data_IF_471708357499
#
_entry.id   IF_471708357499
#
_cell.length_a   1.000
_cell.length_b   1.000
_cell.length_c   1.000
_cell.angle_alpha   90.00
_cell.angle_beta   90.00
_cell.angle_gamma   90.00
#
_symmetry.space_group_name_H-M   'P 1'
#
loop_
_entity.id
_entity.type
_entity.pdbx_description
1 polymer ?
#
# COMPACT_ATOMS: atom_id res chain seq x y z
N UNK A 1 4.19 -7.76 17.17
CA UNK A 1 4.50 -7.70 15.46
C UNK A 1 3.01 -8.10 15.24
N UNK A 2 2.40 -7.85 14.22
CA UNK A 2 1.25 -7.67 14.06
C UNK A 2 1.19 -8.75 12.71
N UNK A 3 0.54 -9.87 13.01
CA UNK A 3 0.83 -10.90 11.91
C UNK A 3 0.45 -10.55 10.96
N UNK A 4 -0.61 -9.57 10.45
CA UNK A 4 -1.61 -8.99 9.80
C UNK A 4 -0.80 -8.59 8.52
N UNK A 5 0.34 -8.08 9.58
CA UNK A 5 1.28 -6.92 8.55
C UNK A 5 2.50 -8.13 7.86
N UNK A 6 3.10 -9.38 8.54
CA UNK A 6 3.71 -10.75 8.70
C UNK A 6 3.14 -10.69 6.57
N UNK A 7 1.96 -11.36 6.98
CA UNK A 7 1.18 -11.84 5.92
C UNK A 7 1.06 -11.03 4.43
N UNK A 8 0.68 -9.74 4.86
CA UNK A 8 0.49 -8.54 3.95
C UNK A 8 1.97 -8.27 2.91
N UNK A 9 2.99 -8.09 3.42
CA UNK A 9 4.22 -8.40 3.00
C UNK A 9 4.92 -9.18 2.74
N UNK A 10 4.48 -10.61 3.47
CA UNK A 10 4.84 -12.05 2.25
C UNK A 10 4.56 -12.29 1.12
N UNK A 11 3.01 -11.74 1.02
CA UNK A 11 1.86 -11.66 0.09
C UNK A 11 2.47 -10.74 -0.78
N UNK A 12 3.18 -9.62 -0.61
CA UNK A 12 3.74 -8.55 -1.70
C UNK A 12 4.69 -8.67 -1.80
N UNK A 13 5.63 -9.49 -1.47
CA UNK A 13 6.95 -9.94 -1.86
C UNK A 13 6.35 -10.79 -2.47
N UNK A 14 5.88 -11.94 -2.52
CA UNK A 14 5.79 -13.17 -3.58
C UNK A 14 5.21 -13.04 -4.68
N UNK A 15 4.22 -11.94 -4.48
CA UNK A 15 3.57 -11.37 -6.07
C UNK A 15 4.72 -10.63 -6.77
N UNK A 16 4.75 -9.54 -6.28
CA UNK A 16 6.18 -9.18 -6.99
C UNK A 16 7.60 -10.19 -7.49
N UNK A 17 7.57 -11.30 -7.08
CA UNK A 17 8.53 -12.15 -7.29
C UNK A 17 8.13 -12.78 -8.45
N UNK A 18 6.72 -13.26 -8.40
CA UNK A 18 5.88 -13.59 -9.32
C UNK A 18 6.26 -12.70 -10.92
N UNK A 19 5.38 -11.70 -10.71
CA UNK A 19 5.73 -10.78 -11.47
C UNK A 19 6.93 -10.58 -12.24
N UNK A 20 7.69 -10.05 -11.63
CA UNK A 20 9.42 -10.37 -11.93
C UNK A 20 9.85 -11.43 -12.61
N UNK A 21 9.13 -12.62 -12.28
CA UNK A 21 9.77 -14.10 -13.06
C UNK A 21 8.82 -13.82 -14.54
N UNK A 22 7.94 -13.54 -14.21
CA UNK A 22 7.03 -13.30 -15.54
C UNK A 22 7.06 -12.92 -16.21
N UNK A 23 8.05 -11.47 -15.94
CA UNK A 23 8.54 -10.60 -17.12
C UNK A 23 10.04 -11.40 -17.56
N UNK A 24 10.87 -11.78 -16.57
CA UNK A 24 11.79 -12.55 -17.04
C UNK A 24 11.53 -13.85 -18.47
N UNK A 25 10.60 -14.41 -17.58
CA UNK A 25 9.87 -15.60 -18.72
C UNK A 25 9.55 -15.03 -20.18
N UNK A 26 8.80 -13.86 -20.04
CA UNK A 26 8.24 -13.71 -21.80
C UNK A 26 9.08 -12.16 -22.23
N UNK A 27 10.27 -11.95 -21.66
CA UNK A 27 11.21 -10.85 -22.19
C UNK A 27 10.38 -9.61 -21.94
N UNK A 28 9.18 -9.42 -21.59
CA UNK A 28 8.50 -7.96 -21.30
C UNK A 28 7.61 -8.26 -22.68
N UNK A 29 7.50 -9.22 -23.59
CA UNK A 29 6.54 -9.19 -25.04
C UNK A 29 5.57 -9.45 -24.34
N UNK A 30 4.91 -8.61 -24.04
CA UNK A 30 3.10 -8.62 -23.49
C UNK A 30 2.13 -8.90 -25.19
N UNK A 31 2.86 -8.48 -26.17
CA UNK A 31 2.16 -8.55 -27.44
C UNK A 31 1.95 -10.15 -27.89
N UNK A 32 3.25 -10.63 -27.52
CA UNK A 32 3.20 -11.85 -27.88
C UNK A 32 2.47 -12.63 -26.83
N UNK A 33 2.08 -12.74 -25.68
CA UNK A 33 1.00 -13.00 -24.89
C UNK A 33 -0.45 -12.59 -25.19
N UNK A 34 -0.68 -11.69 -25.89
CA UNK A 34 -2.08 -11.57 -26.33
C UNK A 34 -2.42 -12.42 -27.80
N UNK A 35 -1.38 -12.29 -28.39
CA UNK A 35 -1.28 -13.34 -29.78
C UNK A 35 -1.45 -14.53 -29.55
N UNK A 36 -0.86 -15.61 -28.38
CA UNK A 36 -0.83 -16.29 -27.53
C UNK A 36 -1.95 -16.85 -27.11
N UNK A 37 -2.72 -15.93 -26.33
CA UNK A 37 -4.35 -16.16 -25.84
C UNK A 37 -5.18 -15.66 -26.67
N UNK A 38 -5.17 -15.01 -28.28
CA UNK A 38 -5.93 -15.18 -28.69
C UNK A 38 -5.70 -16.65 -29.79
N UNK A 39 -4.81 -17.42 -30.06
CA UNK A 39 -4.89 -18.57 -30.80
C UNK A 39 -5.03 -19.75 -30.10
N UNK A 40 -4.92 -19.59 -28.85
CA UNK A 40 -5.40 -20.83 -27.95
C UNK A 40 -7.13 -19.93 -27.58
N UNK A 41 -7.88 -19.06 -27.48
CA UNK A 41 -8.87 -18.92 -27.41
C UNK A 41 -9.41 -19.24 -28.65
N UNK A 42 -9.35 -18.97 -29.70
CA UNK A 42 -9.74 -19.83 -31.35
C UNK A 42 -9.38 -20.94 -31.18
N UNK A 43 -8.73 -21.84 -30.68
CA UNK A 43 -8.98 -23.26 -30.29
C UNK A 43 -9.47 -23.81 -29.41
N UNK A 44 -9.62 -23.17 -28.52
CA UNK A 44 -10.95 -23.84 -27.53
C UNK A 44 -12.41 -23.75 -28.45
N UNK A 45 -12.39 -22.43 -29.35
CA UNK A 45 -13.98 -22.02 -30.21
C UNK A 45 -13.58 -23.39 -31.33
N UNK A 46 -12.71 -23.54 -31.63
CA UNK A 46 -12.63 -25.06 -32.86
C UNK A 46 -13.58 -26.14 -32.09
N UNK A 47 -12.84 -26.66 -31.00
CA UNK A 47 -12.78 -27.50 -29.82
C UNK A 47 -14.45 -27.58 -29.64
N UNK A 48 -14.72 -26.22 -28.99
CA UNK A 48 -16.37 -26.43 -28.68
C UNK A 48 -17.23 -26.61 -29.99
N UNK A 49 -16.46 -26.01 -31.09
CA UNK A 49 -17.99 -26.51 -32.46
C UNK A 49 -17.68 -27.70 -33.07
N UNK A 50 -16.87 -28.03 -32.13
CA UNK A 50 -17.46 -29.77 -33.30
C UNK A 50 -16.48 -29.97 -34.26
N UNK A 51 -14.95 -29.21 -34.18
CA UNK A 51 -14.02 -29.32 -35.20
C UNK A 51 -13.27 -30.29 -35.23
N UNK A 52 -12.86 -31.05 -36.46
CA UNK A 52 -12.22 -32.63 -36.54
C UNK A 52 -11.13 -32.05 -35.30
N UNK A 53 -10.48 -33.42 -34.65
CA UNK A 53 -9.28 -33.64 -33.67
C UNK A 53 -8.16 -32.93 -34.60
N UNK A 54 -7.48 -33.53 -36.23
CA UNK A 54 -6.46 -32.78 -36.51
C UNK A 54 -6.64 -30.89 -36.63
N UNK A 55 -7.65 -30.35 -37.14
CA UNK A 55 -7.78 -29.03 -36.82
C UNK A 55 -7.25 -28.38 -35.51
N UNK A 56 -8.31 -29.18 -34.30
CA UNK A 56 -7.89 -28.52 -33.12
C UNK A 56 -6.34 -29.09 -32.87
N UNK A 57 -5.64 -30.21 -33.03
CA UNK A 57 -4.39 -30.25 -33.08
C UNK A 57 -3.82 -29.28 -33.61
N UNK A 58 -3.75 -29.22 -34.82
CA UNK A 58 -2.97 -28.15 -35.66
C UNK A 58 -3.12 -26.29 -35.04
N UNK A 59 -4.31 -26.25 -34.63
CA UNK A 59 -4.78 -24.76 -33.53
C UNK A 59 -4.00 -25.08 -32.43
N UNK A 60 -3.88 -25.88 -31.70
CA UNK A 60 -2.47 -26.09 -30.83
C UNK A 60 -1.59 -25.65 -30.42
N UNK A 61 -0.97 -26.51 -31.95
CA UNK A 61 0.18 -26.70 -32.30
C UNK A 61 0.66 -25.05 -33.05
N UNK A 62 -0.27 -24.49 -33.35
CA UNK A 62 0.32 -23.05 -33.87
C UNK A 62 0.05 -22.27 -32.65
N UNK A 63 -0.63 -22.52 -31.67
CA UNK A 63 -0.38 -21.74 -30.61
C UNK A 63 0.39 -21.84 -29.71
N UNK A 64 1.53 -23.26 -29.41
CA UNK A 64 2.85 -23.35 -28.59
C UNK A 64 3.09 -22.95 -29.34
N UNK A 65 3.69 -22.82 -31.00
CA UNK A 65 4.89 -22.29 -31.86
C UNK A 65 5.00 -20.75 -31.17
N UNK A 66 3.56 -19.80 -31.38
CA UNK A 66 3.66 -18.47 -30.86
C UNK A 66 4.37 -18.16 -29.29
N UNK A 67 3.59 -19.28 -28.09
CA UNK A 67 4.72 -19.32 -27.79
C UNK A 67 6.46 -19.57 -27.25
N UNK A 68 6.60 -20.49 -28.30
CA UNK A 68 8.24 -20.43 -28.15
C UNK A 68 8.69 -19.24 -28.70
N UNK A 69 7.86 -18.70 -29.43
CA UNK A 69 8.85 -17.05 -30.00
C UNK A 69 8.98 -16.23 -28.86
N UNK A 70 8.35 -15.95 -28.16
CA UNK A 70 8.67 -14.96 -26.79
C UNK A 70 8.90 -15.66 -25.32
N UNK A 71 8.59 -16.70 -25.46
CA UNK A 71 9.17 -17.30 -24.13
C UNK A 71 10.64 -18.12 -24.02
N UNK A 72 11.09 -17.42 -22.91
CA UNK A 72 12.55 -17.99 -22.37
C UNK A 72 12.55 -18.09 -20.78
N UNK A 73 12.66 -19.46 -20.86
CA UNK A 73 12.89 -20.23 -19.78
C UNK A 73 14.41 -20.44 -19.37
N UNK A 74 14.90 -20.45 -20.18
CA UNK A 74 17.02 -20.06 -19.70
C UNK A 74 16.88 -19.35 -18.69
N UNK A 75 16.77 -17.98 -19.44
CA UNK A 75 16.66 -16.76 -19.00
C UNK A 75 15.68 -16.58 -17.37
N UNK A 76 14.55 -16.62 -17.43
CA UNK A 76 14.16 -16.92 -16.46
C UNK A 76 14.90 -17.15 -15.06
N UNK A 77 15.08 -18.88 -15.40
CA UNK A 77 15.65 -19.22 -14.29
C UNK A 77 16.96 -19.02 -13.82
N UNK A 78 17.95 -18.39 -14.72
CA UNK A 78 19.08 -17.40 -14.49
C UNK A 78 18.55 -16.09 -13.83
N UNK A 79 17.68 -15.59 -13.62
CA UNK A 79 17.27 -14.20 -13.23
C UNK A 79 16.43 -14.74 -11.83
N UNK A 80 15.90 -15.69 -11.54
CA UNK A 80 15.19 -16.59 -10.51
C UNK A 80 15.80 -16.33 -9.56
N UNK A 81 17.44 -15.37 -8.74
CA UNK A 81 17.61 -14.51 -7.17
C UNK A 81 17.34 -12.97 -7.86
N UNK A 82 17.38 -12.45 -8.91
CA UNK A 82 16.84 -11.04 -9.02
C UNK A 82 15.26 -11.07 -9.13
N UNK A 83 14.56 -12.23 -9.59
CA UNK A 83 13.38 -11.89 -8.78
C UNK A 83 12.79 -11.91 -7.46
N UNK A 84 13.42 -12.82 -6.88
CA UNK A 84 13.34 -13.01 -5.47
C UNK A 84 13.98 -11.70 -4.68
N UNK A 85 15.13 -11.35 -4.99
CA UNK A 85 15.70 -10.08 -4.40
C UNK A 85 14.76 -8.61 -4.31
N UNK A 86 13.78 -8.65 -5.82
CA UNK A 86 12.85 -8.05 -6.12
C UNK A 86 11.73 -8.37 -5.09
N UNK A 87 11.52 -9.51 -5.26
CA UNK A 87 10.43 -10.02 -4.16
C UNK A 87 10.33 -9.18 -2.56
N UNK A 88 11.95 -9.59 -2.14
CA UNK A 88 12.45 -8.99 -0.74
C UNK A 88 12.60 -7.46 -0.55
N UNK A 89 13.17 -6.96 -1.51
CA UNK A 89 12.80 -5.47 -1.42
C UNK A 89 11.30 -5.21 -1.35
N UNK A 90 10.37 -5.61 -2.01
CA UNK A 90 8.96 -4.93 -1.93
C UNK A 90 7.95 -5.39 -0.48
N UNK A 91 8.60 -6.51 -0.18
CA UNK A 91 8.68 -7.06 1.50
C UNK A 91 8.98 -6.31 1.97
N UNK A 92 9.95 -5.89 2.25
CA UNK A 92 10.82 -4.69 3.28
C UNK A 92 10.10 -3.40 2.92
N UNK A 93 10.03 -2.85 2.01
CA UNK A 93 9.28 -1.58 1.65
C UNK A 93 7.82 -1.81 2.33
N UNK A 94 7.04 -2.83 1.67
CA UNK A 94 5.37 -2.93 2.61
C UNK A 94 5.73 -3.15 3.82
N UNK A 95 6.57 -3.64 4.54
CA UNK A 95 6.71 -4.02 5.75
C UNK A 95 7.20 -2.61 6.48
N UNK A 96 8.09 -1.85 5.70
CA UNK A 96 8.57 -0.70 6.63
C UNK A 96 6.95 0.64 6.78
N UNK A 97 6.74 0.82 5.56
CA UNK A 97 5.45 1.65 5.46
C UNK A 97 4.27 1.72 5.80
N UNK A 98 4.06 0.25 6.02
CA UNK A 98 2.79 -0.60 6.77
C UNK A 98 3.09 -0.35 8.15
N UNK A 99 4.09 -0.99 8.64
CA UNK A 99 4.75 -0.88 9.69
C UNK A 99 4.85 0.88 10.43
N UNK A 100 5.43 1.78 9.64
CA UNK A 100 4.91 3.31 9.81
C UNK A 100 4.09 3.89 10.27
N UNK A 101 2.63 3.23 9.04
CA UNK A 101 1.17 3.54 9.28
C UNK A 101 1.04 3.07 10.71
N UNK A 102 1.01 1.85 11.00
CA UNK A 102 0.00 0.86 11.94
C UNK A 102 0.93 1.43 13.43
N UNK A 103 2.27 1.72 13.45
CA UNK A 103 2.51 2.45 14.82
C UNK A 103 1.84 3.53 15.24
N UNK A 104 1.83 4.81 14.13
CA UNK A 104 1.04 6.28 14.25
C UNK A 104 -0.28 6.07 14.23
N UNK A 105 -0.88 4.90 14.18
CA UNK A 105 -2.53 4.13 14.49
C UNK A 105 -2.39 3.91 15.89
N UNK A 106 -1.43 2.71 16.10
CA UNK A 106 -1.57 2.43 17.30
C UNK A 106 -0.97 2.76 18.20
N UNK A 107 -0.32 4.07 18.18
CA UNK A 107 0.28 5.08 19.60
C UNK A 107 -0.46 6.03 19.56
N UNK A 108 -2.13 5.62 19.44
CA UNK A 108 -3.03 6.71 19.53
C UNK A 108 -2.54 8.24 19.46
N UNK A 109 -1.64 8.39 18.82
CA UNK A 109 -1.20 9.63 18.37
C UNK A 109 -1.93 10.42 16.65
N UNK A 110 -3.28 10.71 17.53
CA UNK A 110 -3.74 12.00 16.64
C UNK A 110 -2.85 12.69 15.75
N UNK A 111 -3.20 13.12 15.27
CA UNK A 111 -1.70 13.84 14.51
C UNK A 111 -1.82 15.02 15.33
N UNK A 112 -0.27 15.80 15.68
CA UNK A 112 -0.57 17.04 16.01
C UNK A 112 -1.31 17.77 15.58
N UNK A 113 -1.55 17.93 14.64
CA UNK A 113 -2.35 18.76 13.72
C UNK A 113 -4.14 18.42 14.37
N UNK A 114 -4.22 17.65 14.26
CA UNK A 114 -5.51 17.10 14.63
C UNK A 114 -5.69 17.73 16.52
N UNK A 115 -4.78 17.35 17.26
CA UNK A 115 -5.05 17.69 18.74
C UNK A 115 -5.04 19.02 18.42
N UNK A 116 -4.24 20.02 17.95
CA UNK A 116 -4.06 21.71 17.84
C UNK A 116 -5.06 21.92 16.94
N UNK A 117 -5.94 21.39 16.00
CA UNK A 117 -7.21 21.52 15.45
C UNK A 117 -8.30 21.80 16.27
N UNK A 118 -8.21 20.42 17.30
CA UNK A 118 -9.44 20.53 18.43
C UNK A 118 -9.05 21.67 19.63
N UNK A 119 -7.64 22.21 19.72
CA UNK A 119 -7.72 23.07 20.64
C UNK A 119 -8.13 24.25 20.00
N UNK A 120 -7.43 24.45 18.98
CA UNK A 120 -8.10 25.69 18.63
C UNK A 120 -9.85 25.56 17.89
N UNK A 121 -10.31 24.98 17.39
CA UNK A 121 -11.83 24.85 17.45
C UNK A 121 -12.62 24.78 18.97
N UNK A 122 -11.91 24.45 20.18
CA UNK A 122 -12.43 24.77 21.26
C UNK A 122 -12.15 26.31 21.52
N UNK A 123 -11.12 27.12 21.14
CA UNK A 123 -10.59 28.18 21.58
C UNK A 123 -11.33 28.99 20.97
N UNK A 124 -11.86 28.96 19.24
CA UNK A 124 -12.89 29.68 18.83
C UNK A 124 -14.42 29.52 19.86
N UNK A 125 -15.01 28.33 19.57
CA UNK A 125 -16.21 28.39 20.65
C UNK A 125 -16.01 29.13 21.80
N UNK A 126 -15.17 29.52 22.55
CA UNK A 126 -14.66 29.84 23.68
C UNK A 126 -14.88 31.00 23.37
N UNK A 127 -14.78 31.60 22.49
CA UNK A 127 -14.21 33.10 22.59
C UNK A 127 -12.87 33.71 22.69
N UNK A 128 -12.05 32.71 22.55
CA UNK A 128 -10.47 32.96 22.57
C UNK A 128 -9.80 32.54 23.70
N UNK A 129 -10.59 32.59 24.59
CA UNK A 129 -9.96 32.07 26.29
C UNK A 129 -10.34 30.74 26.27
N UNK A 130 -9.64 30.08 27.27
CA UNK A 130 -9.68 28.75 27.94
C UNK A 130 -8.74 28.33 28.64
N UNK A 131 -9.33 27.14 29.42
CA UNK A 131 -7.89 26.82 30.45
C UNK A 131 -7.90 25.19 30.29
N UNK A 132 -6.94 24.76 30.35
CA UNK A 132 -6.10 22.97 30.40
C UNK A 132 -7.62 22.29 31.26
N UNK A 133 -8.15 22.64 32.05
CA UNK A 133 -8.99 22.18 33.16
C UNK A 133 -10.46 22.11 31.85
N UNK A 134 -10.66 23.58 31.30
CA UNK A 134 -11.71 23.34 30.34
C UNK A 134 -11.57 22.67 28.92
N UNK A 135 -10.29 22.06 28.83
CA UNK A 135 -9.73 21.54 27.47
C UNK A 135 -10.30 19.93 27.93
N UNK A 136 -9.55 19.90 29.16
CA UNK A 136 -10.09 18.02 29.70
C UNK A 136 -11.24 17.90 29.77
N UNK A 137 -12.54 18.83 30.19
CA UNK A 137 -13.22 18.22 30.28
C UNK A 137 -14.88 18.53 29.45
N UNK A 138 -14.33 19.57 28.04
CA UNK A 138 -14.96 19.71 27.30
C UNK A 138 -14.04 19.12 25.25
N UNK A 139 -13.22 18.68 25.67
CA UNK A 139 -12.75 17.91 24.73
C UNK A 139 -12.48 16.37 24.74
N UNK A 140 -12.29 15.77 23.49
CA UNK A 140 -12.40 14.51 23.88
C UNK A 140 -10.12 14.27 23.85
N UNK A 141 -9.38 14.97 24.62
CA UNK A 141 -8.54 15.14 24.81
C UNK A 141 -8.34 14.42 26.21
N UNK A 142 -6.89 13.72 26.33
CA UNK A 142 -6.67 13.15 27.93
C UNK A 142 -5.94 14.47 28.74
N UNK A 143 -5.80 14.39 29.98
CA UNK A 143 -5.13 15.22 30.50
C UNK A 143 -2.99 15.40 30.01
N UNK A 144 -2.82 13.97 29.73
CA UNK A 144 -1.79 14.47 28.80
C UNK A 144 -1.35 15.18 27.75
N UNK A 145 -2.37 14.55 27.05
CA UNK A 145 -2.62 15.21 25.61
C UNK A 145 -2.80 16.88 25.60
N UNK A 146 -3.90 17.14 26.35
CA UNK A 146 -4.23 18.85 26.16
C UNK A 146 -2.64 19.47 26.73
N UNK A 147 -2.01 18.84 27.99
CA UNK A 147 -0.96 19.79 28.68
C UNK A 147 0.52 19.86 27.54
N UNK A 148 0.51 18.85 27.03
CA UNK A 148 1.48 18.70 25.34
C UNK A 148 1.12 19.49 24.65
N UNK A 149 0.01 19.13 24.20
CA UNK A 149 -0.57 20.27 22.75
C UNK A 149 -0.41 21.92 23.20
N UNK A 150 -1.13 22.16 24.41
CA UNK A 150 -1.03 23.50 24.73
C UNK A 150 0.40 23.96 24.73
N UNK A 151 1.40 23.31 25.32
CA UNK A 151 2.81 23.84 25.63
C UNK A 151 3.37 24.07 24.21
N UNK A 152 2.93 23.11 23.10
CA UNK A 152 3.59 23.48 21.64
C UNK A 152 3.06 24.07 21.03
N UNK A 153 1.56 24.94 21.23
CA UNK A 153 1.16 25.87 20.37
C UNK A 153 1.66 27.01 21.24
N UNK A 154 1.78 26.93 22.51
CA UNK A 154 2.41 28.27 23.15
C UNK A 154 3.71 28.60 22.57
N UNK A 155 4.60 27.83 22.49
CA UNK A 155 5.83 27.78 22.61
C UNK A 155 6.15 28.23 20.94
N UNK A 156 4.87 27.98 20.08
CA UNK A 156 4.94 28.43 18.36
C UNK A 156 4.68 30.03 18.72
N UNK A 157 3.86 30.15 19.44
CA UNK A 157 3.15 31.94 19.49
C UNK A 157 1.94 31.37 19.47
N UNK A 158 1.50 30.64 18.54
CA UNK A 158 -0.04 30.58 18.78
C UNK A 158 -1.22 30.91 19.68
N UNK A 159 -0.45 30.55 20.89
CA UNK A 159 -1.54 30.46 22.42
C UNK A 159 -0.55 31.83 23.00
N UNK A 160 -1.18 32.92 23.98
CA UNK A 160 -0.54 33.60 24.48
C UNK A 160 -1.17 32.74 26.07
N UNK A 161 0.02 33.47 27.45
CA UNK A 161 -0.83 32.79 28.71
C UNK A 161 -1.27 34.17 28.85
N UNK A 162 -2.62 33.96 29.78
CA UNK A 162 -3.54 35.18 29.82
C UNK A 162 -4.16 34.71 31.32
N UNK A 163 -3.65 35.24 32.83
CA UNK A 163 -4.08 34.57 33.90
C UNK A 163 -3.89 33.14 34.08
N UNK A 164 -4.56 32.40 34.14
CA UNK A 164 -4.91 31.02 35.10
C UNK A 164 -5.52 30.52 33.54
N UNK A 165 -5.30 31.12 32.23
CA UNK A 165 -5.65 30.70 31.22
C UNK A 165 -5.11 30.96 30.20
N UNK A 166 -5.25 30.36 28.86
CA UNK A 166 -4.82 30.87 27.52
C UNK A 166 -5.45 31.25 26.36
N UNK A 167 -5.19 32.38 26.14
CA UNK A 167 -5.58 33.24 24.50
C UNK A 167 -4.85 32.96 23.59
N UNK A 168 -6.03 32.31 22.39
CA UNK A 168 -5.39 32.60 21.01
C UNK A 168 -4.46 34.16 20.56
N UNK A 169 -3.55 33.91 20.07
CA UNK A 169 -2.60 34.84 19.61
C UNK A 169 -3.55 35.73 18.42
#
# INVERSE_FOLDING_TARGET
MSAARLLLSLIAGASAALIAFSLFYTRGDTGGIFRFLGARGAARRLEAAGASPEQVAAAKARALEIAQGFADPAFATQMLPAALLIGAVVAALVWTLFGRRLTRAEQGGERPDVQERMVLKYAYRSGGHFTLRDLEEKSPLTSQQAREVTARMLERGQLTRDGEGYRLS
#
